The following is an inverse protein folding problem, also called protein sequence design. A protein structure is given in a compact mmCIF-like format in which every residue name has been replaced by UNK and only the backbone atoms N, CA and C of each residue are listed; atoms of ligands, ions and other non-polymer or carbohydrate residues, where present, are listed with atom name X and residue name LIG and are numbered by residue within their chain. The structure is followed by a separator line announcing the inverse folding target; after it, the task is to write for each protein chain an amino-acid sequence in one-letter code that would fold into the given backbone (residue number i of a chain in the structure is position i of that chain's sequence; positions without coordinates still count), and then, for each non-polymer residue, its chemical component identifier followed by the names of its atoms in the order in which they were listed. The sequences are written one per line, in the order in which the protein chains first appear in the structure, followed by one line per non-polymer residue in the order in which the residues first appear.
data_IF_502890515542
#
_entry.id   IF_502890515542
#
_cell.length_a   1.000
_cell.length_b   1.000
_cell.length_c   1.000
_cell.angle_alpha   90.00
_cell.angle_beta   90.00
_cell.angle_gamma   90.00
#
_symmetry.space_group_name_H-M   'P 1'
#
loop_
_entity.id
_entity.type
_entity.pdbx_description
1 polymer ?
#
# COMPACT_ATOMS: atom_id res chain seq x y z
N UNK A 1 -0.58 19.50 -5.65
CA UNK A 1 -0.14 19.41 -4.33
C UNK A 1 0.34 18.14 -3.99
N UNK A 2 1.80 17.77 -4.73
CA UNK A 2 2.20 15.91 -4.56
C UNK A 2 3.22 16.15 -2.87
N UNK A 3 2.75 15.11 -1.99
CA UNK A 3 4.28 14.85 -1.25
C UNK A 3 4.31 13.40 -1.45
N UNK A 4 5.66 13.37 -1.32
CA UNK A 4 6.79 12.05 -2.34
C UNK A 4 7.31 12.37 -1.17
N UNK A 5 7.78 10.24 -0.69
CA UNK A 5 8.60 9.81 0.11
C UNK A 5 9.56 8.78 -0.70
N UNK A 6 10.48 8.72 -0.91
CA UNK A 6 11.59 7.45 -1.44
C UNK A 6 11.69 7.01 -0.63
N UNK A 7 11.97 5.28 -1.03
CA UNK A 7 12.12 4.40 -0.46
C UNK A 7 13.72 3.76 -1.50
N UNK A 8 14.84 3.34 -0.76
CA UNK A 8 15.54 2.78 -1.63
C UNK A 8 15.86 1.35 -1.37
N UNK A 9 15.84 0.37 -2.03
CA UNK A 9 16.32 -0.61 -2.09
C UNK A 9 17.55 -1.05 -2.86
N UNK A 10 18.04 -2.38 -2.56
CA UNK A 10 19.45 -3.07 -2.95
C UNK A 10 19.11 -3.54 -4.37
N UNK A 11 17.93 -4.42 -4.87
CA UNK A 11 17.68 -5.00 -5.42
C UNK A 11 16.14 -4.28 -6.28
N UNK A 12 16.23 -4.68 -7.53
CA UNK A 12 15.30 -4.57 -8.21
C UNK A 12 14.27 -5.12 -7.79
N UNK A 13 14.26 -6.24 -7.69
CA UNK A 13 13.52 -7.36 -7.13
C UNK A 13 12.31 -6.91 -5.67
N UNK A 14 13.16 -6.35 -4.86
CA UNK A 14 12.74 -5.63 -3.91
C UNK A 14 11.79 -4.94 -4.28
N UNK A 15 11.83 -3.69 -4.75
CA UNK A 15 11.00 -2.77 -5.78
C UNK A 15 9.45 -3.55 -6.23
N UNK A 16 9.76 -4.43 -6.93
CA UNK A 16 8.68 -5.09 -7.30
C UNK A 16 8.11 -5.94 -6.52
N UNK A 17 8.03 -6.68 -5.36
CA UNK A 17 7.47 -7.33 -4.53
C UNK A 17 6.55 -6.26 -3.64
N UNK A 18 7.16 -5.48 -2.94
CA UNK A 18 6.44 -4.14 -2.22
C UNK A 18 5.50 -4.11 -3.32
N UNK A 19 5.61 -3.41 -4.41
CA UNK A 19 5.06 -2.71 -5.47
C UNK A 19 3.43 -3.62 -5.39
N UNK A 20 4.06 -4.96 -5.63
CA UNK A 20 2.98 -6.21 -5.07
C UNK A 20 2.14 -6.39 -4.48
N UNK A 21 2.70 -6.29 -3.02
CA UNK A 21 1.82 -6.13 -1.97
C UNK A 21 0.87 -4.78 -2.25
N UNK A 22 1.61 -3.44 -2.24
CA UNK A 22 0.48 -2.88 -2.32
C UNK A 22 -1.05 -3.18 -3.26
N UNK A 23 -0.55 -3.22 -4.74
CA UNK A 23 -2.18 -4.19 -5.69
C UNK A 23 -2.55 -5.06 -5.00
N UNK A 24 -2.41 -6.05 -3.68
CA UNK A 24 -2.76 -6.67 -3.14
C UNK A 24 -4.04 -5.69 -1.93
N UNK A 25 -3.66 -4.86 -1.40
CA UNK A 25 -4.02 -4.08 -0.28
C UNK A 25 -5.72 -4.28 -0.25
N UNK A 26 -6.22 -3.86 1.46
CA UNK A 26 -7.33 -4.09 1.12
C UNK A 26 -8.17 -2.35 0.68
N UNK A 27 -9.54 -2.44 0.14
CA UNK A 27 -9.37 -0.94 -0.33
C UNK A 27 -10.59 -0.29 0.76
N UNK A 28 -10.01 1.10 0.49
CA UNK A 28 -10.07 2.04 0.59
C UNK A 28 -11.74 2.35 0.47
N UNK A 29 -12.59 2.73 1.53
CA UNK A 29 -13.74 2.87 1.06
C UNK A 29 -13.57 4.48 0.68
N UNK A 30 -14.43 4.93 -0.71
CA UNK A 30 -14.49 5.59 -1.71
C UNK A 30 -13.55 5.68 -2.60
N UNK A 31 -12.66 5.13 -2.60
CA UNK A 31 -10.80 5.08 -3.62
C UNK A 31 -11.58 3.85 -4.44
N UNK A 32 -11.29 4.57 -5.88
CA UNK A 32 -10.78 3.25 -6.79
C UNK A 32 -9.76 3.04 -7.18
N UNK A 33 -9.15 1.97 -7.33
CA UNK A 33 -8.04 1.67 -8.50
C UNK A 33 -8.04 2.25 -9.87
N UNK A 34 -6.89 3.40 -9.98
CA UNK A 34 -6.97 3.75 -11.07
C UNK A 34 -5.49 2.61 -12.05
N UNK A 35 -6.35 2.47 -13.28
CA UNK A 35 -5.72 1.70 -14.38
C UNK A 35 -5.53 2.25 -15.35
N UNK A 36 -4.13 2.25 -15.98
CA UNK A 36 -3.57 2.80 -17.21
C UNK A 36 -3.57 1.20 -18.22
N UNK A 37 -5.08 1.93 -19.39
CA UNK A 37 -5.52 1.14 -20.19
C UNK A 37 -6.95 1.09 -20.23
N UNK A 38 -7.67 0.45 -21.27
CA UNK A 38 -8.94 0.15 -21.22
C UNK A 38 -9.76 -0.97 -20.88
N UNK A 39 -9.00 -1.88 -19.58
CA UNK A 39 -9.31 -3.05 -19.07
C UNK A 39 -9.12 -2.98 -18.02
N UNK A 40 -10.49 -3.06 -16.94
CA UNK A 40 -10.34 -3.67 -15.69
C UNK A 40 -10.64 -4.58 -14.79
N UNK A 41 -9.31 -5.29 -15.16
CA UNK A 41 -9.57 -6.95 -14.67
C UNK A 41 -8.34 -6.82 -13.71
N UNK A 42 -9.08 -7.58 -12.57
CA UNK A 42 -8.18 -7.89 -11.52
C UNK A 42 -6.43 -8.42 -12.28
N UNK A 43 -6.19 -9.13 -12.73
CA UNK A 43 -4.88 -9.42 -13.14
C UNK A 43 -3.99 -8.55 -14.08
N UNK A 44 -4.73 -7.38 -15.03
CA UNK A 44 -4.17 -6.87 -15.62
C UNK A 44 -3.25 -5.50 -14.89
N UNK A 45 -3.57 -5.64 -13.47
CA UNK A 45 -2.72 -4.82 -12.27
C UNK A 45 -1.33 -4.84 -12.17
N UNK A 46 -1.08 -6.89 -12.70
CA UNK A 46 0.50 -6.85 -12.99
C UNK A 46 0.90 -7.07 -14.05
N UNK A 47 0.37 -6.67 -14.77
CA UNK A 47 0.92 -6.64 -16.64
C UNK A 47 1.01 -5.10 -17.06
N UNK A 48 1.99 -5.27 -18.51
CA UNK A 48 2.17 -3.88 -18.91
C UNK A 48 2.56 -2.76 -17.94
N UNK A 49 2.42 -1.81 -18.20
CA UNK A 49 1.98 -0.17 -17.46
C UNK A 49 1.93 -0.34 -16.12
N UNK A 50 0.89 -0.88 -15.55
CA UNK A 50 0.27 -1.51 -14.63
C UNK A 50 1.32 -1.83 -13.78
N UNK A 51 2.30 -3.09 -14.16
CA UNK A 51 3.38 -3.90 -13.67
C UNK A 51 4.47 -2.95 -12.42
N UNK A 52 4.38 -1.42 -13.16
CA UNK A 52 5.46 -0.58 -12.54
C UNK A 52 5.10 0.22 -11.89
N UNK A 53 3.58 0.52 -11.75
CA UNK A 53 2.79 1.93 -11.10
C UNK A 53 1.39 0.74 -10.20
N UNK A 54 0.72 1.53 -9.01
CA UNK A 54 -0.50 1.12 -8.35
C UNK A 54 -1.13 2.64 -7.81
N UNK A 55 -2.28 2.91 -8.40
CA UNK A 55 -2.38 4.44 -7.69
C UNK A 55 -3.96 3.97 -7.07
N UNK A 56 -4.99 4.65 -6.42
CA UNK A 56 -5.69 5.16 -5.76
C UNK A 56 -6.44 6.25 -5.75
N UNK A 57 -7.29 6.54 -5.97
CA UNK A 57 -7.71 7.64 -6.38
C UNK A 57 -9.62 7.89 -5.61
N UNK A 58 -9.37 9.22 -4.81
CA UNK A 58 -10.81 9.08 -4.08
C UNK A 58 -12.23 9.59 -5.59
N UNK A 59 -13.33 9.52 -5.47
CA UNK A 59 -14.19 9.86 -5.85
C UNK A 59 -14.56 11.20 -6.88
N UNK A 60 -13.90 11.81 -5.71
CA UNK A 60 -14.63 13.48 -6.14
C UNK A 60 -12.89 14.02 -7.31
N UNK A 61 -11.94 13.25 -7.25
CA UNK A 61 -10.76 13.05 -7.59
C UNK A 61 -9.55 14.60 -6.80
N UNK A 62 -10.00 14.75 -5.52
CA UNK A 62 -9.24 15.96 -4.75
C UNK A 62 -8.26 15.13 -3.90
N UNK A 63 -8.04 13.57 -3.78
CA UNK A 63 -7.01 13.01 -3.62
C UNK A 63 -6.31 11.77 -4.25
N UNK A 64 -5.54 11.70 -4.59
CA UNK A 64 -4.62 10.07 -4.74
C UNK A 64 -3.77 9.25 -4.16
N UNK A 65 -4.00 8.68 -3.92
CA UNK A 65 -2.22 7.70 -3.33
C UNK A 65 -1.42 6.71 -4.48
N UNK A 66 -0.45 7.09 -4.83
CA UNK A 66 0.28 6.04 -5.93
C UNK A 66 1.37 5.78 -5.24
N UNK A 67 1.46 4.42 -5.62
CA UNK A 67 2.99 3.63 -5.58
C UNK A 67 3.50 3.11 -6.75
N UNK A 68 5.32 3.94 -6.84
CA UNK A 68 5.68 3.04 -8.45
C UNK A 68 6.61 3.15 -8.51
N UNK A 69 7.92 2.15 -9.19
CA UNK A 69 9.16 2.49 -9.12
C UNK A 69 9.49 3.37 -10.08
N UNK A 70 10.09 4.13 -9.60
CA UNK A 70 10.72 5.61 -9.74
C UNK A 70 11.72 5.29 -10.70
N UNK A 71 12.61 4.38 -10.43
CA UNK A 71 13.85 4.12 -11.21
C UNK A 71 13.48 4.13 -12.70
N UNK A 72 12.50 2.68 -12.92
CA UNK A 72 11.50 2.47 -14.41
C UNK A 72 10.82 3.50 -14.61
N UNK A 73 10.33 4.69 -13.95
CA UNK A 73 9.75 5.53 -14.84
C UNK A 73 10.79 6.92 -14.96
N UNK A 74 11.92 7.12 -14.58
CA UNK A 74 13.07 8.07 -15.05
C UNK A 74 13.84 7.20 -16.34
N UNK A 75 14.14 5.92 -16.37
CA UNK A 75 14.21 4.94 -17.36
C UNK A 75 13.51 5.44 -18.91
N UNK A 76 11.67 4.85 -18.60
CA UNK A 76 11.03 5.24 -19.97
C UNK A 76 10.60 6.38 -19.94
N UNK A 77 10.81 7.82 -19.23
CA UNK A 77 9.95 8.85 -19.58
C UNK A 77 11.20 10.01 -19.79
N UNK A 78 12.06 9.67 -19.70
CA UNK A 78 13.56 10.95 -19.55
C UNK A 78 14.47 10.18 -19.87
N UNK A 79 14.36 8.65 -20.02
CA UNK A 79 16.02 8.51 -20.46
C UNK A 79 17.10 8.46 -19.43
N UNK A 80 16.50 8.40 -18.41
CA UNK A 80 18.01 8.60 -17.37
C UNK A 80 17.89 7.11 -16.82
N UNK A 81 19.03 6.47 -16.40
CA UNK A 81 19.58 5.66 -16.17
C UNK A 81 20.09 5.80 -14.84
N UNK A 82 19.75 5.14 -13.56
CA UNK A 82 20.38 5.46 -12.72
C UNK A 82 20.64 3.89 -12.00
N UNK A 83 21.38 3.60 -10.83
CA UNK A 83 21.78 2.28 -10.62
C UNK A 83 21.27 2.49 -9.12
N UNK A 84 20.32 3.53 -8.54
CA UNK A 84 19.52 2.86 -7.43
C UNK A 84 17.94 2.23 -7.53
N UNK A 85 17.54 1.30 -7.00
CA UNK A 85 16.20 0.92 -6.96
C UNK A 85 15.60 1.48 -5.94
N UNK A 86 14.68 2.75 -6.60
CA UNK A 86 13.46 3.42 -5.65
C UNK A 86 11.95 3.14 -5.71
N UNK A 87 11.59 2.44 -4.86
CA UNK A 87 10.06 2.79 -4.75
C UNK A 87 9.52 4.08 -4.40
N UNK A 88 8.44 4.95 -4.84
CA UNK A 88 8.37 5.93 -4.66
C UNK A 88 6.42 5.97 -4.09
N UNK A 89 6.09 6.62 -3.45
CA UNK A 89 4.98 6.66 -2.48
C UNK A 89 4.85 8.45 -2.78
N UNK A 90 3.45 8.93 -3.26
CA UNK A 90 3.26 9.93 -3.36
C UNK A 90 1.54 10.24 -3.05
N UNK A 91 1.50 11.31 -2.20
CA UNK A 91 -0.07 11.83 -2.06
C UNK A 91 -0.12 12.65 -2.58
N UNK A 92 -0.90 12.83 -3.70
CA UNK A 92 -1.38 14.08 -4.63
C UNK A 92 -2.72 14.42 -4.14
N UNK A 93 -2.57 16.01 -3.84
CA UNK A 93 -3.89 16.67 -3.05
C UNK A 93 -4.11 17.53 -3.81
N UNK A 94 -5.54 17.89 -4.34
CA UNK A 94 -6.02 18.68 -5.19
C UNK A 94 -6.63 19.98 -4.26
N UNK A 95 -6.84 21.28 -4.67
CA UNK A 95 -7.00 22.47 -4.54
C UNK A 95 -7.89 22.20 -3.13
N UNK A 96 -9.18 21.39 -3.51
CA UNK A 96 -10.18 21.33 -2.04
C UNK A 96 -9.70 20.64 -0.61
N UNK A 97 -8.97 19.84 -0.99
CA UNK A 97 -8.22 18.53 0.05
C UNK A 97 -7.53 19.54 0.66
N UNK A 98 -6.71 20.28 0.40
CA UNK A 98 -5.26 21.08 0.53
C UNK A 98 -6.09 22.15 1.28
N UNK A 99 -7.20 23.11 1.36
CA UNK A 99 -8.25 23.90 1.55
C UNK A 99 -8.28 23.32 2.96
N UNK A 100 -8.76 22.20 3.49
CA UNK A 100 -9.16 21.10 4.02
C UNK A 100 -8.20 20.74 5.47
N UNK A 101 -6.82 20.78 4.88
CA UNK A 101 -5.99 20.67 5.73
C UNK A 101 -4.80 20.96 6.14
N UNK A 102 -5.26 22.98 6.10
CA UNK A 102 -4.50 23.92 5.96
C UNK A 102 -5.31 24.88 6.77
N UNK A 103 -4.73 25.98 7.42
CA UNK A 103 -5.27 27.05 7.98
C UNK A 103 -4.94 28.26 7.82
N UNK A 104 -4.11 28.14 6.33
CA UNK A 104 -3.45 29.31 6.19
C UNK A 104 -4.42 29.55 4.58
N UNK A 105 -4.21 31.11 4.19
CA UNK A 105 -5.15 31.07 2.64
C UNK A 105 -4.49 31.48 1.96
N UNK A 106 -3.17 31.84 2.12
CA UNK A 106 -2.36 31.56 0.76
C UNK A 106 -1.51 30.93 0.43
N UNK A 107 -1.01 30.33 -0.93
CA UNK A 107 -0.48 28.77 -1.08
C UNK A 107 0.88 28.50 -0.74
N UNK A 108 1.99 30.05 -0.11
CA UNK A 108 3.05 29.33 0.17
C UNK A 108 3.11 29.09 1.59
N UNK A 109 2.06 29.49 2.10
CA UNK A 109 2.14 28.73 4.03
C UNK A 109 0.90 27.90 3.78
N UNK A 110 0.57 27.66 3.04
CA UNK A 110 -0.34 26.25 3.10
C UNK A 110 0.66 25.16 2.02
N UNK A 111 1.22 25.49 1.81
CA UNK A 111 2.85 24.41 1.27
C UNK A 111 3.40 24.38 2.52
N UNK A 112 4.49 25.06 3.41
CA UNK A 112 4.65 25.23 4.37
C UNK A 112 3.94 24.27 5.68
N UNK A 113 3.04 24.65 5.75
CA UNK A 113 2.09 23.70 6.46
C UNK A 113 1.72 22.16 5.92
N UNK A 114 1.37 22.17 4.82
CA UNK A 114 1.37 20.81 4.06
C UNK A 114 3.06 19.75 4.20
N UNK A 115 3.53 20.37 4.10
CA UNK A 115 5.35 20.02 4.54
C UNK A 115 5.51 19.37 5.76
N UNK A 116 4.94 20.29 6.73
CA UNK A 116 4.73 19.99 7.77
C UNK A 116 4.62 18.35 8.56
N UNK A 117 3.28 18.22 7.05
CA UNK A 117 2.47 16.81 7.52
C UNK A 117 2.36 15.78 6.77
N UNK A 118 3.98 16.03 5.86
CA UNK A 118 3.87 14.90 4.54
C UNK A 118 3.81 13.39 5.55
N UNK A 119 4.57 13.27 6.34
CA UNK A 119 4.73 11.51 6.90
C UNK A 119 3.56 11.37 7.91
N UNK A 120 2.71 12.22 8.34
CA UNK A 120 1.56 12.33 9.23
C UNK A 120 0.50 12.16 8.16
N UNK A 121 0.47 12.43 7.07
CA UNK A 121 -0.32 12.04 5.68
C UNK A 121 -0.28 10.56 5.19
N UNK A 122 1.32 9.92 4.83
CA UNK A 122 1.05 8.94 4.44
C UNK A 122 1.05 7.93 5.47
N UNK A 123 1.57 8.17 6.60
CA UNK A 123 0.87 7.57 7.50
C UNK A 123 -0.20 7.08 7.61
N UNK A 124 -1.03 7.56 7.80
CA UNK A 124 -2.84 8.09 7.60
C UNK A 124 -3.37 7.22 6.54
N UNK A 125 -2.92 7.21 5.27
CA UNK A 125 -2.57 6.25 4.31
C UNK A 125 -1.98 4.80 4.18
N UNK A 126 -1.03 4.78 4.83
CA UNK A 126 -0.37 3.58 4.74
C UNK A 126 -1.83 2.94 6.07
N UNK A 127 -1.99 3.61 6.66
CA UNK A 127 -2.48 2.50 8.24
C UNK A 127 -4.20 2.54 7.78
N UNK A 128 -4.35 3.02 6.70
CA UNK A 128 -6.16 3.01 5.97
C UNK A 128 -6.04 1.51 5.11
N UNK A 129 -4.95 1.50 4.57
CA UNK A 129 -4.45 0.52 3.92
C UNK A 129 -4.44 -0.97 4.47
N UNK A 130 -3.85 -0.79 5.94
CA UNK A 130 -3.35 -2.18 6.05
C UNK A 130 -1.65 -2.23 5.76
N UNK A 131 -0.84 -1.24 5.87
CA UNK A 131 0.10 -1.08 5.33
C UNK A 131 1.30 -0.46 5.85
N UNK A 132 1.46 -0.37 6.75
CA UNK A 132 2.48 -0.05 7.78
C UNK A 132 3.46 -0.70 8.33
N UNK A 133 3.12 -2.13 7.66
CA UNK A 133 4.37 -2.70 7.81
C UNK A 133 4.75 -3.66 6.40
N UNK A 134 4.82 -2.96 5.03
CA UNK A 134 4.55 -3.67 3.46
C UNK A 134 6.11 -4.33 3.41
N UNK A 135 7.03 -4.38 4.18
CA UNK A 135 8.36 -5.40 4.00
C UNK A 135 7.85 -6.17 4.75
N UNK A 136 7.75 -7.59 3.30
CA UNK A 136 7.49 -8.59 3.86
C UNK A 136 7.96 -9.29 4.59
N UNK A 137 8.09 -10.33 5.71
CA UNK A 137 8.98 -11.36 6.46
C UNK A 137 8.82 -12.49 5.42
N UNK A 138 9.04 -13.64 5.57
CA UNK A 138 9.02 -14.66 5.06
C UNK A 138 7.55 -15.74 6.13
N UNK A 139 6.98 -16.56 5.30
CA UNK A 139 5.76 -17.53 5.61
C UNK A 139 6.15 -17.79 6.84
N UNK A 140 7.32 -18.58 7.30
CA UNK A 140 7.52 -18.87 8.07
C UNK A 140 7.77 -18.50 9.46
N UNK A 141 8.71 -17.37 9.45
CA UNK A 141 8.95 -15.98 10.26
C UNK A 141 7.73 -15.50 10.72
N UNK A 142 6.76 -15.05 9.88
CA UNK A 142 5.25 -14.33 9.60
C UNK A 142 4.40 -15.93 10.76
N UNK A 143 4.59 -17.11 10.51
CA UNK A 143 3.63 -17.94 11.53
C UNK A 143 4.35 -18.14 12.86
N UNK A 144 5.45 -18.29 12.91
CA UNK A 144 6.14 -17.88 14.26
C UNK A 144 5.89 -16.68 14.72
N UNK A 145 5.67 -15.78 14.60
CA UNK A 145 5.62 -14.43 15.01
C UNK A 145 3.76 -14.49 15.73
N UNK A 146 3.41 -15.10 14.71
CA UNK A 146 1.22 -15.33 15.14
C UNK A 146 1.27 -16.56 16.09
N UNK A 147 2.63 -17.26 16.17
CA UNK A 147 2.79 -18.17 16.81
C UNK A 147 3.05 -17.79 18.73
N UNK A 148 4.05 -16.85 18.60
CA UNK A 148 4.98 -16.19 19.39
C UNK A 148 3.67 -15.25 20.26
N UNK A 149 2.35 -14.64 19.92
CA UNK A 149 1.80 -13.78 19.79
C UNK A 149 0.84 -14.41 21.17
N UNK A 150 0.42 -12.31 21.98
CA UNK A 150 -0.49 -13.17 23.20
C UNK A 150 -2.17 -13.09 22.69
N UNK A 151 -2.12 -13.71 21.37
CA UNK A 151 -3.38 -13.78 21.53
C UNK A 151 -4.31 -15.21 21.99
N UNK A 152 -5.37 -15.49 21.52
CA UNK A 152 -6.33 -16.59 21.95
C UNK A 152 -5.97 -17.89 20.47
N UNK A 153 -5.75 -19.02 20.83
CA UNK A 153 -5.63 -19.89 19.68
C UNK A 153 -6.74 -20.03 18.74
N UNK A 154 -7.95 -19.69 18.83
CA UNK A 154 -8.67 -18.99 17.96
C UNK A 154 -8.67 -18.02 16.65
N UNK A 155 -7.97 -16.75 17.95
CA UNK A 155 -7.66 -16.17 16.99
C UNK A 155 -6.28 -16.36 16.46
N UNK A 156 -5.27 -16.99 16.61
CA UNK A 156 -4.14 -17.08 15.77
C UNK A 156 -4.38 -18.38 14.69
N UNK A 157 -5.50 -19.19 14.80
CA UNK A 157 -5.85 -20.30 13.70
C UNK A 157 -6.58 -19.13 12.95
N UNK A 158 -7.04 -18.16 13.02
CA UNK A 158 -7.47 -17.04 11.81
C UNK A 158 -6.32 -16.61 11.10
N UNK A 159 -5.70 -15.78 12.16
CA UNK A 159 -4.45 -15.31 11.50
C UNK A 159 -3.31 -16.13 10.92
N UNK A 160 -3.42 -17.52 11.04
CA UNK A 160 -2.40 -18.67 10.18
C UNK A 160 -2.91 -18.52 9.02
N UNK A 161 -4.32 -18.78 8.93
CA UNK A 161 -5.07 -19.02 8.06
C UNK A 161 -5.48 -18.11 6.67
N UNK A 162 -5.11 -16.95 7.17
CA UNK A 162 -5.12 -15.14 6.53
C UNK A 162 -3.68 -16.02 6.05
N UNK A 163 -2.95 -15.50 6.60
CA UNK A 163 -1.12 -15.87 6.28
C UNK A 163 -0.65 -16.61 5.13
N UNK A 164 -1.11 -17.57 5.55
CA UNK A 164 -1.27 -18.91 4.16
C UNK A 164 -1.92 -19.00 3.29
N UNK A 165 -3.28 -17.66 3.18
CA UNK A 165 -3.87 -18.00 1.78
C UNK A 165 -3.11 -16.61 0.97
N UNK A 166 -2.62 -15.71 2.10
CA UNK A 166 -2.20 -14.13 1.40
C UNK A 166 -0.93 -14.06 0.12
N UNK A 167 0.28 -15.38 0.49
CA UNK A 167 1.14 -15.86 -0.42
C UNK A 167 0.34 -16.06 -1.93
N UNK A 168 -0.45 -16.70 -1.88
CA UNK A 168 -1.10 -17.13 -3.39
C UNK A 168 -2.87 -16.46 -3.82
N UNK A 169 -3.04 -15.22 -2.95
CA UNK A 169 -3.86 -14.34 -3.52
C UNK A 169 -3.57 -13.27 -4.44
N UNK A 170 -4.83 -12.88 -5.10
CA UNK A 170 -4.91 -11.63 -5.93
C UNK A 170 -5.18 -10.30 -4.83
N UNK A 171 -5.95 -10.65 -4.18
CA UNK A 171 -5.97 -8.93 -3.36
C UNK A 171 -6.62 -9.69 -1.70
N UNK A 172 -6.09 -8.91 -0.42
CA UNK A 172 -7.13 -9.18 0.85
C UNK A 172 -8.53 -9.12 0.81
N UNK A 173 -9.13 -8.52 -0.21
CA UNK A 173 -10.85 -8.74 -0.32
C UNK A 173 -11.13 -9.89 -0.70
N UNK A 174 -10.34 -10.89 -2.01
CA UNK A 174 -10.39 -11.96 -2.15
C UNK A 174 -10.23 -12.95 -1.01
N UNK A 175 -9.24 -12.63 -0.40
CA UNK A 175 -8.86 -13.42 1.44
C UNK A 175 -10.06 -13.90 1.91
N UNK A 176 -10.68 -12.48 2.33
CA UNK A 176 -11.72 -12.64 3.11
C UNK A 176 -12.87 -13.33 2.33
N UNK A 177 -13.06 -13.10 1.37
CA UNK A 177 -14.35 -13.65 0.96
C UNK A 177 -13.81 -15.41 1.58
N UNK A 178 -12.93 -15.90 0.72
CA UNK A 178 -12.35 -16.96 0.57
C UNK A 178 -12.59 -17.61 1.89
N UNK A 179 -11.59 -16.96 2.74
CA UNK A 179 -12.16 -17.39 4.42
C UNK A 179 -13.66 -17.02 5.21
N UNK A 180 -14.59 -16.47 4.23
CA UNK A 180 -15.75 -16.48 4.98
C UNK A 180 -15.96 -15.59 6.27
N UNK A 181 -14.65 -14.34 5.90
CA UNK A 181 -15.04 -14.05 7.34
C UNK A 181 -15.69 -12.31 7.03
N UNK A 182 -16.39 -11.87 8.00
CA UNK A 182 -17.43 -10.30 7.80
C UNK A 182 -16.20 -9.48 7.80
N UNK A 183 -16.51 -8.24 7.28
CA UNK A 183 -15.87 -7.26 6.74
C UNK A 183 -14.94 -7.11 8.04
N UNK A 184 -15.83 -6.54 9.28
CA UNK A 184 -15.44 -5.85 10.11
C UNK A 184 -14.16 -6.00 11.16
N UNK A 185 -14.57 -8.06 11.45
CA UNK A 185 -14.07 -8.57 11.46
C UNK A 185 -12.70 -9.08 10.88
N UNK A 186 -12.57 -9.17 9.78
CA UNK A 186 -11.39 -8.86 8.87
C UNK A 186 -10.40 -8.25 9.31
N UNK A 187 -11.21 -6.46 8.96
CA UNK A 187 -10.32 -5.46 9.42
C UNK A 187 -9.40 -5.49 10.77
N UNK A 188 -9.88 -5.85 12.03
CA UNK A 188 -9.34 -6.13 13.08
C UNK A 188 -8.64 -7.20 13.16
N UNK A 189 -8.11 -8.28 12.21
CA UNK A 189 -7.79 -9.46 12.47
C UNK A 189 -6.21 -8.81 10.92
N UNK A 190 -6.27 -7.98 10.26
CA UNK A 190 -5.96 -7.15 9.79
C UNK A 190 -4.70 -5.88 10.51
N UNK A 191 -5.48 -5.43 11.74
CA UNK A 191 -4.84 -4.87 12.68
C UNK A 191 -4.14 -5.40 13.58
N UNK A 192 -4.06 -6.88 13.91
CA UNK A 192 -3.48 -7.78 14.92
C UNK A 192 -2.41 -8.21 14.09
N UNK A 193 -1.93 -8.05 12.73
CA UNK A 193 -0.72 -7.87 12.06
C UNK A 193 0.31 -6.54 12.30
N UNK A 194 -0.45 -5.53 12.11
CA UNK A 194 0.34 -4.54 12.22
C UNK A 194 0.86 -4.20 14.05
N UNK A 195 -0.19 -4.54 15.05
CA UNK A 195 0.41 -4.89 16.67
C UNK A 195 1.75 -6.20 16.21
N UNK A 196 1.44 -6.93 15.41
CA UNK A 196 2.92 -7.91 15.71
C UNK A 196 4.21 -6.89 14.83
N UNK A 197 3.82 -6.24 14.52
CA UNK A 197 4.93 -5.15 13.79
C UNK A 197 4.86 -6.28 12.30
N UNK A 198 4.16 -6.70 11.65
CA UNK A 198 4.17 -7.33 10.32
C UNK A 198 3.17 -7.25 9.14
N UNK A 199 2.91 -7.12 8.11
CA UNK A 199 2.07 -7.18 7.05
C UNK A 199 1.67 -8.64 7.00
N UNK A 200 0.15 -8.58 6.88
CA UNK A 200 0.03 -10.07 6.65
C UNK A 200 0.24 -10.81 4.80
N UNK A 201 0.80 -10.11 4.46
CA UNK A 201 1.45 -10.28 3.12
C UNK A 201 3.10 -11.00 3.33
N UNK A 202 3.33 -12.62 3.46
CA UNK A 202 4.44 -12.64 3.53
C UNK A 202 5.41 -12.63 1.99
N UNK A 203 6.64 -12.64 1.88
CA UNK A 203 7.83 -12.58 0.76
C UNK A 203 7.41 -13.68 0.04
N UNK A 204 7.64 -13.75 -1.24
CA UNK A 204 7.44 -14.69 -2.47
C UNK A 204 9.03 -15.94 -2.00
N UNK A 205 10.12 -15.16 -0.63
CA UNK A 205 11.17 -16.29 -1.10
C UNK A 205 10.83 -17.70 -0.20
#
# INVERSE_FOLDING_TARGET
CDLTCNLYYERKADVQDRLDIFKKSFPIPHYNTVKFGKYANSDEQFKGANKHSWTIENKSKSCAFSVYDKSYELEKRHDIKIDEHILRLELRFGRSKITKLTKAKDWESQLIELGSQVENQQHKFLHRLHMMHFDPVSLPELLDRINASKYHEKTKKKLRRIAKKANGCVSLAAIRKDCRIKKSDFIKLLGKFEEMGVGCISSKL
#
